data_IF_777555702516
#
_entry.id   IF_777555702516
#
_cell.length_a   1.000
_cell.length_b   1.000
_cell.length_c   1.000
_cell.angle_alpha   90.00
_cell.angle_beta   90.00
_cell.angle_gamma   90.00
#
_symmetry.space_group_name_H-M   'P 1'
#
loop_
_entity.id
_entity.type
_entity.pdbx_description
1 polymer ?
#
# COMPACT_ATOMS: atom_id res chain seq x y z
N UNK A 1 15.68 -5.10 -13.39
CA UNK A 1 17.35 -5.48 -13.44
C UNK A 1 16.91 -5.87 -11.74
N UNK A 2 17.63 -7.64 -11.55
CA UNK A 2 17.20 -8.73 -10.55
C UNK A 2 18.71 -8.11 -9.33
N UNK A 3 19.55 -7.59 -10.12
CA UNK A 3 20.99 -7.01 -9.15
C UNK A 3 20.21 -5.72 -8.62
N UNK A 4 19.41 -4.34 -8.85
CA UNK A 4 18.51 -3.65 -7.94
C UNK A 4 17.79 -4.32 -7.16
N UNK A 5 17.03 -4.99 -7.61
CA UNK A 5 16.12 -5.85 -6.53
C UNK A 5 16.73 -5.86 -5.23
N UNK A 6 18.13 -6.98 -5.23
CA UNK A 6 19.22 -7.69 -4.31
C UNK A 6 19.52 -6.61 -3.45
N UNK A 7 20.19 -5.34 -4.29
CA UNK A 7 20.43 -4.24 -3.40
C UNK A 7 19.79 -3.54 -2.95
N UNK A 8 18.58 -2.99 -3.20
CA UNK A 8 17.34 -2.67 -2.41
C UNK A 8 16.75 -3.77 -1.22
N UNK A 9 16.97 -4.65 -1.41
CA UNK A 9 16.86 -6.07 -0.18
C UNK A 9 17.45 -5.53 1.17
N UNK A 10 19.12 -5.46 0.86
CA UNK A 10 20.07 -5.32 1.13
C UNK A 10 20.21 -4.68 2.18
N UNK A 11 19.52 -2.88 1.28
CA UNK A 11 19.37 -1.80 2.15
C UNK A 11 18.41 -1.82 3.01
N UNK A 12 17.36 -2.27 2.95
CA UNK A 12 15.71 -2.05 3.31
C UNK A 12 16.32 -2.89 4.62
N UNK A 13 16.90 -4.56 4.64
CA UNK A 13 17.04 -5.12 5.53
C UNK A 13 18.29 -4.15 6.67
N UNK A 14 19.03 -3.65 6.34
CA UNK A 14 20.17 -2.57 7.05
C UNK A 14 19.07 -2.14 7.72
N UNK A 15 17.89 -1.27 7.34
CA UNK A 15 17.93 -0.09 7.61
C UNK A 15 16.47 -0.44 8.92
N UNK A 16 15.99 -1.83 8.82
CA UNK A 16 14.74 -2.33 9.45
C UNK A 16 13.55 -2.33 8.62
N UNK A 17 13.64 -1.78 7.32
CA UNK A 17 12.69 -1.56 6.55
C UNK A 17 11.77 -2.84 5.70
N UNK A 18 10.46 -2.86 5.52
CA UNK A 18 10.02 -3.67 4.99
C UNK A 18 10.18 -3.99 3.55
N UNK A 19 10.10 -4.77 2.58
CA UNK A 19 10.17 -4.47 1.32
C UNK A 19 9.14 -5.38 0.37
N UNK A 20 8.59 -4.69 -0.55
CA UNK A 20 7.34 -5.11 -1.16
C UNK A 20 7.55 -4.68 -2.39
N UNK A 21 7.98 -5.71 -3.17
CA UNK A 21 8.07 -6.05 -4.85
C UNK A 21 6.67 -5.46 -5.54
N UNK A 22 6.27 -4.55 -6.75
CA UNK A 22 5.36 -4.15 -6.91
C UNK A 22 5.17 -5.59 -8.11
N UNK A 23 4.27 -5.37 -8.41
CA UNK A 23 3.22 -6.61 -9.29
C UNK A 23 3.90 -8.08 -9.63
N UNK A 24 4.81 -8.19 -9.21
CA UNK A 24 5.14 -9.39 -8.98
C UNK A 24 5.67 -10.81 -7.64
N UNK A 25 4.45 -11.54 -7.61
CA UNK A 25 4.13 -12.31 -6.69
C UNK A 25 5.52 -12.96 -6.25
N UNK A 26 5.48 -13.92 -7.28
CA UNK A 26 6.48 -14.98 -8.03
C UNK A 26 7.91 -14.66 -7.43
N UNK A 27 8.02 -14.01 -8.01
CA UNK A 27 10.02 -12.90 -7.52
C UNK A 27 9.69 -12.83 -6.46
N UNK A 28 8.97 -12.16 -5.94
CA UNK A 28 8.96 -11.63 -3.99
C UNK A 28 9.23 -12.96 -3.51
N UNK A 29 8.20 -13.92 -3.78
CA UNK A 29 8.62 -14.87 -2.99
C UNK A 29 9.88 -15.66 -3.08
N UNK A 30 10.68 -16.09 -4.47
CA UNK A 30 11.88 -16.42 -4.61
C UNK A 30 12.07 -15.49 -4.22
N UNK A 31 12.76 -14.26 -3.85
CA UNK A 31 13.69 -13.55 -3.35
C UNK A 31 13.57 -13.56 -1.90
N UNK A 32 12.71 -14.37 -1.17
CA UNK A 32 12.38 -14.19 -0.08
C UNK A 32 12.19 -12.67 0.72
N UNK A 33 11.30 -12.26 -0.05
CA UNK A 33 11.29 -10.32 0.34
C UNK A 33 10.09 -10.66 1.65
N UNK A 34 9.52 -9.24 2.12
CA UNK A 34 8.61 -8.71 2.96
C UNK A 34 7.37 -9.29 2.62
N UNK A 35 7.13 -9.33 1.33
CA UNK A 35 5.88 -8.92 0.62
C UNK A 35 5.72 -8.34 -1.07
N UNK A 36 4.96 -8.60 -1.46
CA UNK A 36 4.59 -8.13 -2.73
C UNK A 36 3.24 -7.12 -2.42
N UNK A 37 3.22 -6.08 -3.73
CA UNK A 37 2.43 -4.87 -3.77
C UNK A 37 1.47 -5.01 -5.11
N UNK A 38 0.46 -4.88 -4.87
CA UNK A 38 -0.69 -5.38 -6.66
C UNK A 38 -1.42 -4.35 -6.80
N UNK A 39 -0.72 -3.76 -7.70
CA UNK A 39 -1.20 -2.26 -8.15
C UNK A 39 -3.21 -2.67 -8.58
N UNK A 40 -3.88 -1.11 -8.52
CA UNK A 40 -5.08 -0.88 -9.14
C UNK A 40 -5.54 -2.02 -10.60
N UNK A 41 -5.28 -2.22 -11.33
CA UNK A 41 -5.23 -2.38 -12.40
C UNK A 41 -4.69 -3.56 -12.43
N UNK A 42 -4.38 -4.49 -11.67
CA UNK A 42 -3.80 -5.90 -11.57
C UNK A 42 -5.28 -6.63 -10.74
N UNK A 43 -5.75 -7.16 -11.70
CA UNK A 43 -6.96 -8.16 -11.33
C UNK A 43 -6.67 -9.68 -11.05
N UNK A 44 -5.34 -10.14 -11.28
CA UNK A 44 -5.00 -11.79 -11.44
C UNK A 44 -5.13 -12.20 -9.77
N UNK A 45 -5.79 -13.39 -9.44
CA UNK A 45 -6.05 -14.02 -8.67
C UNK A 45 -4.48 -15.64 -8.19
N UNK A 46 -3.80 -15.29 -9.75
CA UNK A 46 -3.07 -16.62 -9.53
C UNK A 46 -2.25 -16.97 -8.41
N UNK A 47 -1.85 -15.74 -7.77
CA UNK A 47 -1.14 -15.66 -6.72
C UNK A 47 -1.62 -16.42 -5.45
N UNK A 48 -2.71 -16.86 -5.13
CA UNK A 48 -3.67 -17.27 -4.41
C UNK A 48 -3.30 -18.67 -4.11
N UNK A 49 -2.64 -19.74 -5.37
CA UNK A 49 -1.87 -20.83 -5.90
C UNK A 49 -0.63 -21.41 -4.37
N UNK A 50 -0.09 -19.89 -4.53
CA UNK A 50 1.70 -19.48 -4.45
C UNK A 50 2.00 -20.00 -3.02
N UNK A 51 2.85 -21.07 -2.60
CA UNK A 51 2.89 -20.98 -1.22
C UNK A 51 4.18 -20.34 -0.77
N UNK A 52 3.62 -19.33 0.13
CA UNK A 52 4.02 -18.55 0.97
C UNK A 52 4.29 -18.59 2.40
N UNK A 53 5.63 -17.91 3.17
CA UNK A 53 6.15 -17.66 4.41
C UNK A 53 5.18 -17.10 4.84
N UNK A 54 4.70 -17.93 6.29
CA UNK A 54 3.47 -17.22 7.40
C UNK A 54 3.72 -15.61 7.37
N UNK A 55 4.74 -14.94 7.55
CA UNK A 55 5.05 -13.17 7.66
C UNK A 55 5.10 -12.65 6.31
N UNK A 56 4.66 -13.29 5.31
CA UNK A 56 4.47 -12.62 3.97
C UNK A 56 3.11 -11.84 3.46
N UNK A 57 3.51 -10.67 3.40
CA UNK A 57 2.73 -9.51 3.53
C UNK A 57 2.17 -9.61 1.73
N UNK A 58 0.64 -9.69 1.44
CA UNK A 58 -0.01 -8.61 0.29
C UNK A 58 -0.71 -7.42 0.45
N UNK A 59 -0.40 -6.91 -0.10
CA UNK A 59 -0.89 -5.35 0.27
C UNK A 59 -0.92 -4.55 -1.66
N UNK A 60 -1.86 -4.47 -1.63
CA UNK A 60 -2.47 -3.55 -2.75
C UNK A 60 -2.77 -2.30 -2.98
N UNK A 61 -3.55 -1.95 -4.15
CA UNK A 61 -3.91 0.00 -3.97
C UNK A 61 -5.56 -0.06 -4.56
N UNK A 62 -6.64 0.70 -4.55
CA UNK A 62 -7.32 0.61 -4.98
C UNK A 62 -8.07 2.42 -4.82
N UNK A 63 -8.98 2.66 -5.93
CA UNK A 63 -9.15 4.11 -6.29
C UNK A 63 -10.88 4.16 -5.93
N UNK A 64 -12.00 3.05 -5.72
CA UNK A 64 -12.94 2.85 -5.78
C UNK A 64 -13.27 1.41 -5.24
N UNK A 65 -14.80 1.31 -5.06
CA UNK A 65 -15.75 0.24 -4.41
C UNK A 65 -15.11 -1.07 -5.67
N UNK A 66 -15.29 -0.76 -6.73
CA UNK A 66 -15.26 -1.99 -7.29
C UNK A 66 -13.42 -2.72 -7.41
N UNK A 67 -12.50 -1.76 -7.36
CA UNK A 67 -11.61 -1.83 -7.17
C UNK A 67 -10.95 -2.54 -5.47
N UNK A 68 -11.53 -2.34 -4.53
CA UNK A 68 -11.62 -3.09 -2.77
C UNK A 68 -12.18 -3.92 -3.36
N UNK A 69 -13.31 -4.57 -3.78
CA UNK A 69 -13.80 -5.47 -3.68
C UNK A 69 -12.49 -6.69 -4.74
N UNK A 70 -12.28 -6.44 -5.57
CA UNK A 70 -10.88 -6.96 -6.49
C UNK A 70 -10.02 -7.33 -5.65
N UNK A 71 -9.32 -6.51 -4.70
CA UNK A 71 -8.29 -6.75 -3.44
C UNK A 71 -8.67 -7.26 -2.61
N UNK A 72 -9.83 -7.12 -1.81
CA UNK A 72 -10.51 -8.09 -0.89
C UNK A 72 -10.33 -9.80 -1.46
N UNK A 73 -10.70 -10.44 -2.87
CA UNK A 73 -11.18 -11.29 -3.68
C UNK A 73 -9.63 -11.95 -3.94
N UNK A 74 -8.64 -10.73 -4.10
CA UNK A 74 -6.99 -10.94 -4.29
C UNK A 74 -6.31 -11.60 -2.82
N UNK A 75 -7.26 -11.31 -1.44
CA UNK A 75 -6.83 -11.84 -0.60
C UNK A 75 -5.39 -11.15 0.03
N UNK A 76 -5.59 -9.63 -0.20
CA UNK A 76 -4.52 -8.12 0.37
C UNK A 76 -4.88 -8.53 1.68
N UNK A 77 -4.18 -8.08 2.41
CA UNK A 77 -3.93 -7.92 3.95
C UNK A 77 -4.02 -6.34 3.77
N UNK A 78 -3.70 -5.26 3.62
CA UNK A 78 -3.75 -3.85 3.57
C UNK A 78 -3.82 -3.00 2.10
N UNK A 79 -5.07 -2.11 1.73
CA UNK A 79 -5.22 -1.63 0.61
C UNK A 79 -4.79 -0.12 0.90
N UNK A 80 -4.07 0.49 0.01
CA UNK A 80 -3.77 1.97 -0.47
C UNK A 80 -4.71 2.20 -1.33
N UNK A 81 -5.95 2.97 -0.14
CA UNK A 81 -6.76 3.87 -0.49
C UNK A 81 -6.00 5.26 -1.28
N UNK A 82 -6.67 5.89 -2.46
CA UNK A 82 -6.10 7.06 -3.08
C UNK A 82 -7.35 7.94 -3.72
N UNK A 83 -7.42 8.94 -3.94
CA UNK A 83 -6.80 10.02 -3.38
C UNK A 83 -7.66 10.44 -2.64
N UNK A 84 -7.08 10.75 -1.23
CA UNK A 84 -7.50 11.60 -0.11
C UNK A 84 -7.69 12.91 -0.21
N UNK A 85 -6.63 13.42 -0.82
CA UNK A 85 -6.45 15.45 -0.35
C UNK A 85 -6.07 15.42 -1.62
N UNK A 86 -5.29 14.76 -2.20
CA UNK A 86 -4.91 15.76 -4.38
C UNK A 86 -5.99 15.49 -5.04
N UNK A 87 -6.31 16.59 -5.35
CA UNK A 87 -7.05 16.80 -6.31
C UNK A 87 -6.67 16.53 -8.22
N UNK A 88 -7.39 15.17 -8.36
CA UNK A 88 -6.96 14.28 -9.81
C UNK A 88 -7.93 13.44 -10.12
N UNK A 89 -8.15 12.50 -11.02
CA UNK A 89 -9.11 11.95 -11.91
C UNK A 89 -9.23 10.54 -10.60
N UNK A 90 -9.12 10.37 -9.72
CA UNK A 90 -8.85 9.51 -8.62
C UNK A 90 -9.59 10.37 -7.35
N UNK A 91 -9.58 11.54 -7.00
CA UNK A 91 -10.10 12.15 -6.22
C UNK A 91 -10.85 11.62 -5.33
N UNK A 92 -11.14 11.52 -3.82
CA UNK A 92 -12.19 11.23 -3.22
C UNK A 92 -12.85 12.29 -2.20
N UNK A 93 -11.38 13.21 -2.06
CA UNK A 93 -12.38 13.70 -0.36
C UNK A 93 -12.29 12.59 0.74
N UNK A 94 -12.47 13.62 1.80
CA UNK A 94 -12.79 13.22 3.02
C UNK A 94 -14.32 12.07 3.05
N UNK A 95 -15.52 12.47 2.78
CA UNK A 95 -16.70 11.51 2.84
C UNK A 95 -16.41 10.62 2.25
N UNK A 96 -16.23 10.63 0.89
CA UNK A 96 -15.81 9.56 0.05
C UNK A 96 -14.74 8.26 0.02
N UNK A 97 -13.78 8.64 0.95
CA UNK A 97 -12.72 8.32 0.97
C UNK A 97 -13.66 7.72 3.02
N UNK A 98 -14.19 8.00 3.54
CA UNK A 98 -15.05 7.43 4.80
C UNK A 98 -15.86 6.29 4.24
N UNK A 99 -17.01 6.91 3.31
CA UNK A 99 -17.59 5.77 3.03
C UNK A 99 -17.08 4.51 2.53
N UNK A 100 -16.10 4.40 1.65
CA UNK A 100 -15.30 3.21 1.40
C UNK A 100 -14.13 2.66 2.06
N UNK A 101 -13.65 3.13 3.23
CA UNK A 101 -12.92 2.97 4.18
C UNK A 101 -13.65 1.88 5.47
N UNK A 102 -15.21 2.55 5.26
CA UNK A 102 -15.93 1.51 6.66
C UNK A 102 -16.50 0.41 5.20
N UNK A 103 -16.80 0.39 3.98
CA UNK A 103 -17.26 -0.70 3.74
C UNK A 103 -16.24 -1.73 3.25
N UNK A 104 -14.95 -1.46 3.73
CA UNK A 104 -13.75 -2.59 3.30
C UNK A 104 -13.50 -3.22 4.81
N UNK A 105 -13.39 -4.75 3.98
CA UNK A 105 -13.12 -5.74 5.02
C UNK A 105 -11.92 -5.94 5.69
N UNK A 106 -10.91 -5.23 4.67
CA UNK A 106 -9.13 -4.96 5.28
C UNK A 106 -8.71 -3.77 5.48
N UNK A 107 -7.29 -3.71 6.49
CA UNK A 107 -6.73 -2.50 6.70
C UNK A 107 -6.85 -2.02 5.46
N UNK A 108 -6.97 -0.29 6.05
CA UNK A 108 -7.09 0.90 4.47
C UNK A 108 -5.97 1.32 5.31
N UNK A 109 -4.85 1.92 4.42
CA UNK A 109 -3.54 2.99 4.38
C UNK A 109 -3.94 4.19 3.66
N UNK A 110 -4.26 5.51 3.82
CA UNK A 110 -5.08 6.34 3.33
C UNK A 110 -3.46 7.10 2.48
N UNK A 111 -3.64 7.46 0.87
CA UNK A 111 -2.61 7.62 0.40
C UNK A 111 -2.89 9.35 -0.71
N UNK A 112 -2.35 9.97 -0.79
CA UNK A 112 -2.67 11.02 -1.68
C UNK A 112 -2.88 12.46 -1.30
N UNK A 113 -1.64 13.36 -1.93
CA UNK A 113 -1.78 14.63 -0.91
C UNK A 113 -1.56 14.96 0.64
N UNK A 114 -1.34 13.95 1.07
CA UNK A 114 -0.80 14.21 2.73
C UNK A 114 0.42 14.84 2.94
N UNK A 115 0.46 15.96 3.86
CA UNK A 115 0.79 16.58 4.20
C UNK A 115 0.76 17.47 5.62
N UNK A 116 1.94 17.79 6.40
CA UNK A 116 1.59 18.18 8.11
C UNK A 116 -0.07 19.29 7.89
N UNK A 117 -0.42 19.65 6.87
CA UNK A 117 -1.43 20.55 7.14
C UNK A 117 -2.96 19.85 7.21
N UNK A 118 -2.72 18.93 6.74
CA UNK A 118 -3.69 18.05 6.77
C UNK A 118 -4.10 16.63 7.41
N UNK A 119 -3.17 16.75 7.77
CA UNK A 119 -2.70 15.28 8.73
C UNK A 119 -3.59 14.92 9.57
N UNK A 120 -4.03 15.98 10.50
CA UNK A 120 -4.89 15.29 11.54
C UNK A 120 -6.19 15.20 10.85
N UNK A 121 -6.83 15.86 9.88
CA UNK A 121 -7.71 15.55 9.08
C UNK A 121 -7.99 13.59 8.68
N UNK A 122 -7.01 12.92 8.72
CA UNK A 122 -7.26 11.40 9.21
C UNK A 122 -8.11 10.73 10.30
N UNK A 123 -8.10 11.60 11.03
CA UNK A 123 -9.18 11.26 12.25
C UNK A 123 -10.03 11.39 11.98
N UNK A 124 -10.63 11.68 11.09
CA UNK A 124 -12.29 12.08 10.65
C UNK A 124 -12.51 10.89 9.72
N UNK A 125 -11.55 10.01 9.07
CA UNK A 125 -11.53 8.98 8.41
C UNK A 125 -11.49 7.30 8.89
N UNK A 126 -12.20 6.34 8.63
CA UNK A 126 -10.94 5.00 9.34
C UNK A 126 -10.30 4.60 8.32
N UNK A 127 -8.67 4.58 8.67
CA UNK A 127 -7.99 3.89 8.62
C UNK A 127 -6.64 3.87 9.52
N UNK A 128 -5.71 2.99 9.25
CA UNK A 128 -4.77 2.33 9.60
C UNK A 128 -3.44 3.18 9.81
N UNK A 129 -3.43 3.67 8.93
CA UNK A 129 -2.55 4.29 8.77
C UNK A 129 -2.27 5.23 7.17
N UNK A 130 -1.24 6.11 6.80
CA UNK A 130 -0.74 6.64 5.50
C UNK A 130 0.11 6.67 5.22
N UNK A 131 0.23 6.73 3.58
CA UNK A 131 1.32 6.69 2.77
C UNK A 131 1.43 7.56 2.13
N UNK A 132 2.99 8.23 1.69
CA UNK A 132 3.13 9.35 1.04
C UNK A 132 4.46 9.68 0.41
N UNK A 133 4.58 9.91 -0.39
CA UNK A 133 6.06 10.05 -1.33
C UNK A 133 6.66 11.46 -0.71
N UNK A 134 6.12 12.53 -1.15
CA UNK A 134 6.32 13.91 -1.15
C UNK A 134 6.33 14.41 0.74
N UNK A 135 5.81 14.00 1.24
CA UNK A 135 5.59 13.16 2.82
C UNK A 135 7.14 13.35 3.63
N UNK A 136 7.22 12.08 2.88
CA UNK A 136 8.33 11.74 3.72
C UNK A 136 10.02 12.10 3.05
N UNK A 137 9.72 12.35 2.08
CA UNK A 137 10.91 13.26 0.71
C UNK A 137 11.40 14.50 1.30
N UNK A 138 11.25 15.09 2.44
CA UNK A 138 11.72 16.31 3.44
C UNK A 138 12.04 16.18 4.56
N UNK A 139 12.33 15.11 5.01
CA UNK A 139 12.76 14.28 6.11
C UNK A 139 13.99 13.59 5.73
N UNK A 140 14.49 13.26 4.23
CA UNK A 140 15.37 12.61 4.49
C UNK A 140 15.58 10.82 4.39
N UNK A 141 13.91 10.31 3.75
CA UNK A 141 13.56 8.99 3.86
C UNK A 141 13.64 8.54 2.13
N UNK A 142 13.77 7.29 2.24
CA UNK A 142 13.42 6.96 1.20
C UNK A 142 12.03 7.18 0.71
N UNK A 143 12.12 7.25 -0.99
CA UNK A 143 11.07 7.31 -1.82
C UNK A 143 9.88 6.14 -1.09
N UNK A 144 8.59 6.53 -1.58
CA UNK A 144 7.52 5.38 -0.93
C UNK A 144 7.84 4.99 0.36
N UNK A 145 8.22 5.46 1.34
CA UNK A 145 8.00 5.12 2.80
C UNK A 145 6.34 4.94 3.59
N UNK A 146 6.10 4.11 3.98
CA UNK A 146 4.77 4.61 4.28
C UNK A 146 4.89 4.47 6.20
N UNK A 147 3.92 5.22 7.18
CA UNK A 147 3.90 4.95 8.62
C UNK A 147 2.48 4.24 9.11
N UNK A 148 2.68 3.36 9.35
CA UNK A 148 1.78 2.70 10.30
C UNK A 148 1.33 3.04 11.57
N UNK A 149 -0.22 3.67 11.56
CA UNK A 149 -0.48 4.24 12.87
C UNK A 149 -0.95 2.98 14.04
N UNK A 150 -0.01 2.61 15.23
CA UNK A 150 -0.30 1.81 16.12
C UNK A 150 -2.03 2.07 16.69
#
# INVERSE_FOLDING_TARGET
NLNTIIKLKQFCKKKGYKFFLSNNVRLSINLNLDGAYIPSFNKSVNHLSFSKKKNFLIIGSAHNNKEIKIKEKQDVSIIFLSSIFKENHNYLGINKFKLLSNLCSKKIIALGGISNNNLKKLNLVNCFGFAGISFFQKKTAPVGAANILD
#
